data_IF_817732078291
#
_entry.id   IF_817732078291
#
_cell.length_a   1.000
_cell.length_b   1.000
_cell.length_c   1.000
_cell.angle_alpha   90.00
_cell.angle_beta   90.00
_cell.angle_gamma   90.00
#
_symmetry.space_group_name_H-M   'P 1'
#
loop_
_entity.id
_entity.type
_entity.pdbx_description
1 polymer ?
#
# COMPACT_ATOMS: atom_id res chain seq x y z
N UNK A 1 -9.67 -3.26 3.99
CA UNK A 1 -10.80 -2.53 3.92
C UNK A 1 -10.50 -1.07 3.52
N UNK A 2 -10.79 -0.73 2.53
CA UNK A 2 -10.90 0.71 2.71
C UNK A 2 -11.75 1.37 3.53
N UNK A 3 -11.07 2.23 4.67
CA UNK A 3 -12.13 2.82 5.66
C UNK A 3 -12.82 3.78 5.84
N UNK A 4 -12.21 5.10 5.06
CA UNK A 4 -12.66 5.64 3.88
C UNK A 4 -13.91 6.13 3.57
N UNK A 5 -13.91 4.77 3.00
CA UNK A 5 -15.66 4.55 1.94
C UNK A 5 -16.63 3.90 2.62
N UNK A 6 -16.31 2.22 3.84
CA UNK A 6 -17.35 1.70 4.03
C UNK A 6 -16.79 0.92 5.22
N UNK A 7 -17.26 0.45 6.29
CA UNK A 7 -16.85 -0.36 7.08
C UNK A 7 -16.77 -1.71 6.60
N UNK A 8 -15.92 -2.77 7.40
CA UNK A 8 -15.48 -4.35 7.14
C UNK A 8 -16.84 -5.17 7.23
N UNK A 9 -17.92 -5.02 7.78
CA UNK A 9 -19.22 -5.63 7.34
C UNK A 9 -20.17 -5.25 6.63
N UNK A 10 -19.85 -4.09 6.32
CA UNK A 10 -20.49 -3.62 4.80
C UNK A 10 -19.94 -4.26 3.98
N UNK A 11 -18.53 -4.28 3.36
CA UNK A 11 -17.85 -4.82 2.42
C UNK A 11 -18.07 -6.31 2.58
N UNK A 12 -17.87 -7.17 3.82
CA UNK A 12 -18.79 -8.50 4.00
C UNK A 12 -19.80 -9.07 3.47
N UNK A 13 -20.65 -7.82 3.93
CA UNK A 13 -21.72 -7.67 3.34
C UNK A 13 -21.95 -8.21 1.50
N UNK A 14 -21.51 -6.86 1.22
CA UNK A 14 -21.38 -6.51 -0.48
C UNK A 14 -20.87 -7.62 -1.37
N UNK A 15 -19.94 -8.59 -0.26
CA UNK A 15 -19.32 -9.63 -1.18
C UNK A 15 -20.01 -10.50 -0.95
N UNK A 16 -20.61 -11.14 -0.22
CA UNK A 16 -21.58 -12.50 0.22
C UNK A 16 -22.76 -12.14 -0.79
N UNK A 17 -23.49 -11.11 -0.68
CA UNK A 17 -24.34 -10.98 -2.27
C UNK A 17 -23.86 -11.23 -3.47
N UNK A 18 -22.48 -11.52 -3.51
CA UNK A 18 -22.01 -11.81 -5.06
C UNK A 18 -21.52 -13.07 -4.58
N UNK A 19 -21.80 -14.12 -3.78
CA UNK A 19 -21.44 -15.39 -3.61
C UNK A 19 -19.49 -15.51 -2.80
N UNK A 20 -19.04 -14.74 -2.50
CA UNK A 20 -18.08 -14.25 -2.38
C UNK A 20 -18.36 -14.54 -0.60
N UNK A 21 -17.70 -15.17 -0.15
CA UNK A 21 -17.07 -15.95 1.35
C UNK A 21 -15.93 -15.33 1.65
N UNK A 22 -16.19 -14.61 2.86
CA UNK A 22 -14.67 -14.10 3.68
C UNK A 22 -14.51 -14.16 4.88
N UNK A 23 -13.75 -14.18 5.87
CA UNK A 23 -13.69 -14.28 7.21
C UNK A 23 -12.79 -13.23 7.59
N UNK A 24 -12.90 -13.18 9.05
CA UNK A 24 -12.13 -11.87 9.74
C UNK A 24 -10.79 -12.08 10.21
N UNK A 25 -9.65 -11.48 10.01
CA UNK A 25 -8.23 -11.98 10.07
C UNK A 25 -7.83 -11.23 11.48
N UNK A 26 -8.04 -12.40 12.27
CA UNK A 26 -7.73 -11.81 14.15
C UNK A 26 -6.89 -10.74 14.58
N UNK A 27 -5.50 -10.63 13.46
CA UNK A 27 -4.84 -9.56 14.29
C UNK A 27 -5.09 -8.31 13.29
N UNK A 28 -6.19 -7.90 12.40
CA UNK A 28 -6.18 -7.08 11.45
C UNK A 28 -7.61 -6.63 11.40
N UNK A 29 -7.99 -5.68 11.92
CA UNK A 29 -9.15 -4.98 11.98
C UNK A 29 -9.75 -4.40 10.71
N UNK A 30 -8.93 -4.32 10.17
CA UNK A 30 -9.50 -3.71 8.44
C UNK A 30 -9.38 -4.79 7.64
N UNK A 31 -9.84 -6.20 7.63
CA UNK A 31 -8.63 -6.99 6.69
C UNK A 31 -9.81 -7.93 6.75
N UNK A 32 -10.35 -8.50 5.91
CA UNK A 32 -10.77 -10.05 5.37
C UNK A 32 -10.12 -10.56 4.74
N UNK A 33 -10.68 -11.63 4.75
CA UNK A 33 -9.79 -12.83 4.06
C UNK A 33 -10.55 -13.48 3.16
N UNK A 34 -10.24 -13.76 1.82
CA UNK A 34 -11.23 -14.55 0.91
C UNK A 34 -10.85 -16.43 1.39
N UNK A 35 -12.16 -17.03 1.96
CA UNK A 35 -12.61 -18.28 2.17
C UNK A 35 -12.01 -19.47 1.05
N UNK A 36 -11.66 -18.89 -0.11
CA UNK A 36 -11.15 -19.09 -1.72
C UNK A 36 -10.53 -18.35 -2.43
N UNK A 37 -9.86 -18.88 -3.09
CA UNK A 37 -8.74 -17.71 -4.18
C UNK A 37 -9.65 -18.04 -5.48
N UNK A 38 -10.18 -16.55 -5.68
CA UNK A 38 -10.56 -15.83 -7.00
C UNK A 38 -10.23 -14.73 -7.52
N UNK A 39 -10.86 -14.11 -8.39
CA UNK A 39 -10.19 -13.10 -8.71
C UNK A 39 -11.73 -12.08 -8.72
N UNK A 40 -10.86 -11.23 -7.78
CA UNK A 40 -11.92 -10.32 -7.11
C UNK A 40 -11.95 -8.56 -7.49
N UNK A 41 -11.20 -8.39 -8.46
CA UNK A 41 -10.48 -7.52 -9.55
C UNK A 41 -11.71 -7.33 -10.07
N UNK A 42 -12.55 -7.71 -10.91
CA UNK A 42 -13.69 -7.25 -11.39
C UNK A 42 -14.93 -7.53 -10.47
N UNK A 43 -14.63 -7.25 -9.33
CA UNK A 43 -15.84 -7.14 -8.51
C UNK A 43 -16.39 -5.49 -8.33
N UNK A 44 -17.69 -5.33 -8.61
CA UNK A 44 -18.16 -3.68 -8.19
C UNK A 44 -17.47 -3.08 -7.15
N UNK A 45 -17.69 -3.26 -6.17
CA UNK A 45 -16.48 -3.18 -4.78
C UNK A 45 -15.14 -2.72 -5.23
N UNK A 46 -14.41 -3.18 -5.71
CA UNK A 46 -12.82 -3.33 -5.88
C UNK A 46 -12.88 -2.05 -6.85
N UNK A 47 -13.69 -2.04 -8.10
CA UNK A 47 -13.82 -0.51 -8.94
C UNK A 47 -14.23 0.64 -7.93
N UNK A 48 -15.14 0.11 -6.93
CA UNK A 48 -15.44 1.73 -6.39
C UNK A 48 -14.52 1.96 -5.47
N UNK A 49 -13.54 1.14 -5.27
CA UNK A 49 -12.40 1.17 -4.33
C UNK A 49 -12.52 1.34 -2.99
N UNK A 50 -13.56 0.19 -2.72
CA UNK A 50 -14.36 -0.03 -1.37
C UNK A 50 -13.12 -0.82 -0.61
N UNK A 51 -11.97 -1.63 -1.09
CA UNK A 51 -11.07 -2.02 -0.96
C UNK A 51 -9.89 -2.37 -1.40
N UNK A 52 -8.77 -2.56 -1.34
CA UNK A 52 -7.23 -3.20 -1.83
C UNK A 52 -6.67 -4.38 -1.57
N UNK A 53 -6.81 -5.22 -2.33
CA UNK A 53 -5.45 -6.32 -2.09
C UNK A 53 -4.39 -5.88 -1.53
N UNK A 54 -4.16 -6.93 -0.25
CA UNK A 54 -2.87 -6.49 0.25
C UNK A 54 -2.51 -8.04 0.81
N UNK A 55 -0.93 -8.35 1.42
CA UNK A 55 -0.12 -9.12 1.70
C UNK A 55 -0.50 -8.97 3.12
N UNK A 56 -0.89 -9.42 4.13
CA UNK A 56 -1.40 -9.75 5.62
C UNK A 56 0.11 -8.94 6.40
N UNK A 57 1.38 -10.06 5.89
CA UNK A 57 2.63 -8.99 6.41
C UNK A 57 2.67 -7.61 5.53
N UNK A 58 2.29 -7.20 4.80
CA UNK A 58 2.18 -5.97 4.34
C UNK A 58 1.33 -4.91 5.06
N UNK A 59 0.06 -5.23 5.35
CA UNK A 59 -0.71 -4.67 6.63
C UNK A 59 -0.35 -4.35 7.99
N UNK A 60 0.71 -5.25 8.51
CA UNK A 60 1.44 -4.37 9.58
C UNK A 60 2.39 -3.24 9.57
N UNK A 61 2.79 -2.68 8.56
CA UNK A 61 3.40 -1.68 8.21
C UNK A 61 3.10 -0.31 8.44
N UNK A 62 1.68 0.01 7.83
CA UNK A 62 1.11 1.29 8.40
C UNK A 62 1.04 1.59 9.50
N UNK A 63 0.12 0.55 10.59
CA UNK A 63 -0.50 1.00 11.76
C UNK A 63 0.96 0.79 12.95
N UNK A 64 2.19 0.15 12.68
CA UNK A 64 3.70 0.25 12.94
C UNK A 64 4.07 1.45 12.87
N UNK A 65 3.86 2.16 11.99
CA UNK A 65 4.33 3.84 11.84
C UNK A 65 3.63 4.64 12.65
N UNK A 66 2.07 4.54 13.59
CA UNK A 66 2.01 4.61 14.52
C UNK A 66 1.25 6.63 13.82
N UNK A 67 0.63 6.18 12.84
CA UNK A 67 0.26 7.67 12.07
C UNK A 67 -0.53 8.22 12.76
N UNK A 68 -1.20 9.76 12.87
CA UNK A 68 -2.18 10.15 13.38
C UNK A 68 -2.67 11.27 12.51
N UNK A 69 -4.19 11.61 12.39
CA UNK A 69 -5.12 12.72 11.45
C UNK A 69 -4.15 14.33 11.80
N UNK A 70 -3.67 14.20 10.80
CA UNK A 70 -3.15 16.05 10.80
C UNK A 70 -1.51 15.83 11.12
N UNK A 71 -0.72 14.63 10.94
CA UNK A 71 0.62 14.57 10.71
C UNK A 71 0.63 14.63 9.13
N UNK A 72 2.17 14.80 8.60
CA UNK A 72 3.12 14.90 7.45
C UNK A 72 3.65 13.55 7.55
N UNK A 73 3.30 13.03 6.37
CA UNK A 73 4.18 11.28 6.32
C UNK A 73 4.94 11.14 5.02
N UNK A 74 5.85 11.19 5.27
CA UNK A 74 6.73 10.74 3.72
C UNK A 74 6.67 8.80 3.81
N UNK A 75 6.25 8.78 2.21
CA UNK A 75 6.68 7.11 1.79
C UNK A 75 7.69 7.11 0.68
N UNK A 76 8.92 7.32 0.79
CA UNK A 76 9.81 7.45 -0.13
C UNK A 76 10.29 6.11 -1.12
N UNK A 77 9.33 4.73 -0.79
CA UNK A 77 9.33 3.79 -1.45
C UNK A 77 8.14 3.42 -1.77
N UNK A 78 7.27 4.42 -2.60
CA UNK A 78 5.53 4.25 -1.96
C UNK A 78 5.43 2.95 -3.39
N UNK A 79 5.92 2.62 -4.27
CA UNK A 79 5.40 2.22 -5.25
C UNK A 79 4.16 2.77 -5.90
N UNK A 80 3.28 1.48 -6.15
CA UNK A 80 2.01 1.30 -6.31
C UNK A 80 1.55 1.52 -5.71
N UNK A 81 1.70 2.31 -4.26
CA UNK A 81 1.04 2.94 -3.23
C UNK A 81 0.04 2.10 -1.89
N UNK A 82 0.34 0.67 -2.13
CA UNK A 82 -0.58 -0.39 -1.08
C UNK A 82 -0.31 0.43 0.17
N UNK A 83 0.93 0.82 0.59
CA UNK A 83 0.89 1.68 1.90
C UNK A 83 0.53 2.91 2.15
N UNK A 84 0.88 3.45 1.19
CA UNK A 84 0.58 4.84 0.86
C UNK A 84 -1.19 4.81 0.97
N UNK A 85 -2.02 4.34 0.52
CA UNK A 85 -3.37 4.07 0.71
C UNK A 85 -3.33 3.62 2.40
N UNK A 86 -3.17 2.82 2.17
CA UNK A 86 -3.77 2.38 3.92
C UNK A 86 -3.04 3.38 5.28
N UNK A 87 -1.90 4.22 5.05
CA UNK A 87 -1.87 5.73 5.89
C UNK A 87 -2.77 5.88 5.66
N UNK A 88 -2.85 6.62 4.33
CA UNK A 88 -4.29 7.59 4.08
C UNK A 88 -5.76 7.53 4.97
N UNK A 89 -5.53 5.88 4.70
CA UNK A 89 -6.93 5.33 5.32
C UNK A 89 -6.83 5.80 7.57
N UNK A 90 -5.79 5.44 7.70
CA UNK A 90 -5.63 5.23 8.96
C UNK A 90 -5.24 6.99 9.03
N UNK A 91 -5.22 8.07 8.61
CA UNK A 91 -5.22 9.65 8.87
C UNK A 91 -6.35 10.39 8.39
N UNK A 92 -7.64 9.27 8.26
CA UNK A 92 -8.76 9.89 7.58
C UNK A 92 -8.73 10.87 7.25
N UNK A 93 -7.71 11.14 5.42
CA UNK A 93 -7.77 12.01 5.04
C UNK A 93 -6.91 13.46 5.45
N UNK A 94 -6.39 13.41 6.38
CA UNK A 94 -6.41 14.95 7.04
C UNK A 94 -4.90 14.65 7.61
N UNK A 95 -4.19 15.78 7.07
CA UNK A 95 -2.61 16.09 7.42
C UNK A 95 -2.26 15.70 5.65
N UNK A 96 -1.19 15.60 5.65
CA UNK A 96 -0.34 15.39 4.08
C UNK A 96 0.18 14.33 4.39
N UNK A 97 0.10 13.41 2.89
CA UNK A 97 1.17 12.38 2.64
C UNK A 97 2.08 12.40 1.55
N UNK A 98 3.29 12.80 1.55
CA UNK A 98 3.89 12.62 0.00
C UNK A 98 4.68 11.01 -0.11
N UNK A 99 4.07 10.95 -1.17
CA UNK A 99 4.48 9.67 -1.81
C UNK A 99 5.29 9.49 -3.03
N UNK A 100 6.59 9.14 -2.88
CA UNK A 100 7.87 9.45 -3.52
C UNK A 100 8.17 7.82 -4.31
N UNK A 101 8.87 7.33 -5.50
CA UNK A 101 9.62 6.79 -6.10
C UNK A 101 10.23 7.13 -7.44
N UNK A 102 11.46 6.08 -7.80
CA UNK A 102 12.33 6.90 -8.33
C UNK A 102 11.60 5.76 -10.26
N UNK A 103 10.45 5.67 -10.11
CA UNK A 103 9.44 5.03 -11.09
C UNK A 103 8.25 5.63 -11.49
N UNK A 104 7.72 6.84 -12.32
CA UNK A 104 7.09 7.37 -12.82
C UNK A 104 5.89 5.78 -13.04
N UNK A 105 6.21 5.22 -13.49
CA UNK A 105 5.17 3.83 -14.15
C UNK A 105 4.29 3.42 -12.56
N UNK A 106 5.29 3.68 -11.62
CA UNK A 106 4.71 3.19 -10.14
C UNK A 106 3.53 4.57 -9.49
N UNK A 107 4.22 5.37 -9.86
CA UNK A 107 3.81 6.82 -9.26
C UNK A 107 2.41 6.59 -10.21
N UNK A 108 2.15 6.83 -11.78
CA UNK A 108 0.85 6.94 -12.77
C UNK A 108 -0.02 5.48 -11.77
N UNK A 109 0.39 4.65 -11.44
CA UNK A 109 -0.61 3.73 -10.98
C UNK A 109 -1.09 4.36 -9.51
N UNK A 110 -0.47 4.64 -8.68
CA UNK A 110 -0.80 4.68 -7.39
C UNK A 110 -1.61 5.78 -7.65
N UNK A 111 -1.23 7.53 -8.37
CA UNK A 111 -2.67 8.10 -8.75
C UNK A 111 -3.70 7.58 -8.77
N UNK A 112 -4.02 6.66 -10.00
CA UNK A 112 -5.04 5.71 -10.21
C UNK A 112 -5.82 5.01 -9.03
N UNK A 113 -5.11 4.27 -8.25
CA UNK A 113 -5.53 3.54 -7.08
C UNK A 113 -6.04 4.88 -6.23
N UNK A 114 -5.27 5.89 -5.64
CA UNK A 114 -5.82 7.06 -4.52
C UNK A 114 -7.10 7.90 -4.82
N UNK A 115 -7.13 7.93 -6.28
CA UNK A 115 -8.65 8.44 -7.03
C UNK A 115 -9.74 7.59 -6.82
N UNK A 116 -9.71 5.76 -7.17
CA UNK A 116 -10.24 5.18 -6.29
C UNK A 116 -10.48 4.97 -5.41
N UNK A 117 -9.31 4.95 -4.55
CA UNK A 117 -9.88 5.26 -3.00
C UNK A 117 -10.54 6.05 -2.77
N UNK A 118 -10.56 7.00 -3.25
CA UNK A 118 -10.95 8.46 -2.55
C UNK A 118 -9.89 8.82 -1.36
N UNK A 119 -8.51 8.52 -1.71
CA UNK A 119 -7.40 9.63 -0.92
C UNK A 119 -7.28 10.98 -1.44
N UNK A 120 -7.29 12.63 -1.22
CA UNK A 120 -7.52 13.23 -1.45
C UNK A 120 -5.93 14.42 0.04
N UNK A 121 -5.50 13.12 0.47
CA UNK A 121 -4.04 14.41 1.26
C UNK A 121 -2.65 13.79 0.38
N UNK A 122 -2.67 13.26 -0.42
CA UNK A 122 -1.90 12.67 -1.55
C UNK A 122 -1.23 13.55 -1.71
N UNK A 123 0.58 13.76 -2.08
CA UNK A 123 1.20 14.50 -2.70
C UNK A 123 1.87 13.89 -3.57
N UNK A 124 2.36 13.07 -4.94
CA UNK A 124 3.18 12.39 -5.31
C UNK A 124 4.23 12.61 -6.05
N UNK A 125 5.58 11.94 -5.85
CA UNK A 125 6.89 12.83 -6.25
C UNK A 125 7.54 12.00 -7.14
N UNK A 126 8.42 12.12 -7.70
CA UNK A 126 9.17 11.23 -8.57
C UNK A 126 10.56 11.35 -7.42
N UNK A 127 11.19 10.82 -7.54
CA UNK A 127 12.76 10.80 -6.87
C UNK A 127 13.86 11.21 -7.83
N UNK A 128 14.02 11.87 -8.96
CA UNK A 128 15.04 12.12 -9.83
C UNK A 128 16.22 12.80 -9.15
N UNK A 129 16.59 12.93 -8.11
CA UNK A 129 17.86 13.17 -7.79
C UNK A 129 18.27 13.30 -6.11
N UNK A 130 19.07 12.94 -5.61
CA UNK A 130 19.63 13.55 -4.56
C UNK A 130 18.54 14.58 -3.68
N UNK A 131 18.59 15.76 -4.63
CA UNK A 131 18.28 16.97 -4.35
C UNK A 131 16.63 16.94 -3.71
N UNK A 132 15.64 15.68 -4.59
CA UNK A 132 14.86 16.16 -4.22
C UNK A 132 14.19 15.11 -2.62
N UNK A 133 15.00 14.34 -2.41
CA UNK A 133 14.85 14.39 -0.39
C UNK A 133 15.73 15.57 -0.06
N UNK A 134 16.97 15.85 -0.60
CA UNK A 134 17.27 16.97 0.38
C UNK A 134 16.06 18.21 0.91
N UNK A 135 15.15 18.09 -0.20
CA UNK A 135 14.83 19.55 0.24
C UNK A 135 13.73 19.21 1.36
N UNK A 136 13.35 17.59 1.67
CA UNK A 136 12.22 17.23 2.60
C UNK A 136 12.78 16.73 3.76
N UNK A 137 14.12 17.25 4.19
CA UNK A 137 14.74 17.13 5.33
C UNK A 137 13.85 17.59 6.61
N UNK A 138 14.03 17.05 7.45
CA UNK A 138 13.35 17.97 8.66
C UNK A 138 11.74 17.93 8.79
N UNK A 139 11.33 17.83 8.04
CA UNK A 139 10.04 17.86 7.26
C UNK A 139 8.73 17.36 7.37
N UNK A 140 8.79 16.14 8.19
CA UNK A 140 8.01 15.10 8.39
C UNK A 140 8.32 14.84 9.76
N UNK A 141 6.55 14.09 10.14
CA UNK A 141 6.71 13.68 11.44
C UNK A 141 6.70 12.21 11.37
N UNK A 142 6.40 11.79 10.23
CA UNK A 142 6.67 9.66 9.90
C UNK A 142 7.55 9.80 8.67
N UNK A 143 8.31 8.91 8.89
CA UNK A 143 8.75 8.64 7.49
C UNK A 143 8.90 7.08 7.54
N UNK A 144 8.27 6.68 6.29
CA UNK A 144 8.18 5.20 5.80
C UNK A 144 9.13 4.80 4.68
N UNK A 145 10.15 3.81 4.91
CA UNK A 145 11.28 3.47 4.70
C UNK A 145 10.76 1.99 3.59
N UNK A 146 10.60 1.46 2.75
CA UNK A 146 9.91 0.11 2.20
C UNK A 146 10.79 -0.11 0.88
N UNK A 147 12.35 -0.18 1.14
CA UNK A 147 12.76 -0.26 0.40
C UNK A 147 13.10 -1.33 -1.06
N UNK A 148 13.84 -1.35 -1.85
CA UNK A 148 13.96 -2.67 -2.78
C UNK A 148 14.77 -3.62 -2.32
N UNK A 149 14.27 -4.95 -1.86
CA UNK A 149 15.30 -6.04 -1.32
C UNK A 149 15.23 -7.42 -2.32
N UNK A 150 16.39 -8.34 -1.96
CA UNK A 150 16.31 -9.73 -2.88
C UNK A 150 15.31 -10.72 -3.12
N UNK A 151 14.07 -10.08 -2.35
CA UNK A 151 13.15 -10.94 -2.15
C UNK A 151 12.47 -11.90 -1.90
N UNK A 152 13.73 -12.54 -0.95
CA UNK A 152 13.98 -13.76 -0.34
C UNK A 152 13.08 -14.31 0.42
N UNK A 153 12.17 -13.29 0.99
CA UNK A 153 11.67 -13.30 1.98
C UNK A 153 9.70 -13.82 1.51
N UNK A 154 9.71 -13.96 0.12
CA UNK A 154 8.53 -14.01 -0.33
C UNK A 154 8.76 -15.21 -1.39
N UNK A 155 9.44 -16.59 -1.18
CA UNK A 155 9.81 -17.21 -1.74
C UNK A 155 8.26 -18.25 -2.59
N UNK A 156 7.63 -18.19 -1.24
CA UNK A 156 6.89 -18.81 -1.04
C UNK A 156 5.10 -18.59 -2.87
N UNK A 157 5.72 -17.31 -2.75
CA UNK A 157 4.83 -16.64 -4.18
C UNK A 157 5.47 -16.74 -5.42
N UNK A 158 6.68 -16.25 -5.06
CA UNK A 158 7.83 -16.42 -6.21
C UNK A 158 8.65 -16.91 -5.93
N UNK A 159 8.67 -18.69 -6.44
CA UNK A 159 9.39 -19.30 -6.05
C UNK A 159 10.97 -19.12 -7.36
N UNK A 160 10.83 -18.42 -8.44
CA UNK A 160 11.86 -17.94 -9.13
C UNK A 160 12.74 -16.92 -8.76
N UNK A 161 12.20 -16.18 -7.51
CA UNK A 161 13.09 -15.39 -7.20
C UNK A 161 14.97 -15.90 -6.72
N UNK A 162 14.46 -17.30 -6.16
CA UNK A 162 16.16 -17.72 -5.47
C UNK A 162 16.99 -18.00 -7.05
N UNK A 163 16.44 -18.59 -8.44
CA UNK A 163 17.30 -18.39 -9.32
C UNK A 163 17.79 -16.79 -10.16
N UNK A 164 17.11 -16.11 -9.71
CA UNK A 164 17.54 -15.04 -10.32
C UNK A 164 18.43 -13.46 -9.64
N UNK A 165 18.88 -14.56 -8.40
CA UNK A 165 19.70 -13.87 -7.42
C UNK A 165 21.40 -14.11 -7.85
N UNK A 166 21.92 -13.38 -8.24
CA UNK A 166 22.99 -13.01 -8.24
C UNK A 166 24.20 -11.92 -7.62
N UNK A 167 25.25 -11.93 -7.51
CA UNK A 167 25.79 -10.93 -6.59
C UNK A 167 25.66 -9.38 -7.19
N UNK A 168 25.91 -9.79 -8.82
CA UNK A 168 25.36 -8.43 -9.52
C UNK A 168 24.14 -7.85 -9.17
N UNK A 169 23.09 -8.75 -8.91
CA UNK A 169 21.48 -8.35 -8.79
C UNK A 169 21.62 -7.72 -7.02
N UNK A 170 22.38 -8.59 -5.99
CA UNK A 170 22.38 -8.13 -5.15
C UNK A 170 22.93 -6.62 -4.93
N UNK A 171 24.09 -6.76 -5.98
CA UNK A 171 24.76 -5.43 -5.93
C UNK A 171 23.71 -4.11 -5.87
N UNK A 172 23.22 -4.27 -7.22
CA UNK A 172 22.19 -3.17 -8.00
C UNK A 172 20.86 -2.99 -6.77
N UNK A 173 20.62 -3.78 -6.07
CA UNK A 173 19.52 -3.45 -4.88
C UNK A 173 20.28 -2.75 -3.67
N UNK A 174 21.11 -2.27 -4.00
CA UNK A 174 21.77 -1.47 -2.86
C UNK A 174 22.30 -0.49 -3.12
N UNK A 175 22.23 0.35 -4.42
CA UNK A 175 22.60 1.39 -4.92
C UNK A 175 20.77 2.27 -5.37
#
# INVERSE_FOLDING_TARGET
VNTLKNSVKDLQYALRESDIETDYLRDFPDALILAERQNIFRHPSFKEGMFEVQDPASQFIAPFLRVSPGMRVIDACAGAGGKTLHLAALMKNKGRIIAMDVEPSKLVELQKRAKRAGVNNLEIKQIESSKTIKRLENSADRLLLDVPCSGLGVLKRNPDAKWKLSPEFIQNVKE
#
